data_IF_568444621058
#
_entry.id   IF_568444621058
#
_cell.length_a   1.000
_cell.length_b   1.000
_cell.length_c   1.000
_cell.angle_alpha   90.00
_cell.angle_beta   90.00
_cell.angle_gamma   90.00
#
_symmetry.space_group_name_H-M   'P 1'
#
loop_
_entity.id
_entity.type
_entity.pdbx_description
1 polymer ?
#
# COMPACT_ATOMS: atom_id res chain seq x y z
N UNK A 1 25.37 0.02 30.98
CA UNK A 1 26.09 -0.94 31.07
C UNK A 1 24.79 -2.24 30.52
N UNK A 2 24.57 -2.96 29.81
CA UNK A 2 24.71 -4.43 29.05
C UNK A 2 24.49 -3.73 27.39
N UNK A 3 25.17 -3.88 26.52
CA UNK A 3 25.08 -4.05 25.24
C UNK A 3 24.81 -5.86 25.09
N UNK A 4 23.68 -6.54 24.93
CA UNK A 4 23.56 -7.62 24.25
C UNK A 4 23.73 -7.70 22.36
N UNK A 5 25.37 -7.91 22.04
CA UNK A 5 25.77 -8.10 20.70
C UNK A 5 25.99 -9.33 20.71
N UNK A 6 25.12 -10.57 20.14
CA UNK A 6 25.20 -11.79 19.61
C UNK A 6 25.29 -11.34 17.98
N UNK A 7 25.92 -12.04 17.62
CA UNK A 7 26.40 -11.97 16.06
C UNK A 7 25.83 -14.16 15.60
N UNK A 8 25.64 -14.03 14.13
CA UNK A 8 26.05 -14.82 13.23
C UNK A 8 23.97 -15.22 13.19
N UNK A 9 23.40 -15.34 11.99
CA UNK A 9 23.43 -16.44 11.04
C UNK A 9 23.14 -15.86 9.60
N UNK A 10 23.99 -16.11 8.41
CA UNK A 10 23.52 -16.20 7.03
C UNK A 10 22.31 -17.26 6.97
N UNK A 11 21.00 -17.64 6.71
CA UNK A 11 20.87 -18.69 5.66
C UNK A 11 19.55 -17.61 4.76
N UNK A 12 20.03 -17.90 3.58
CA UNK A 12 19.04 -17.65 2.15
C UNK A 12 18.41 -18.81 2.38
N UNK A 13 16.54 -18.38 2.43
CA UNK A 13 15.43 -18.88 1.82
C UNK A 13 14.56 -17.88 1.19
N UNK A 14 14.32 -18.56 -0.29
CA UNK A 14 13.85 -17.94 -1.07
C UNK A 14 12.44 -18.40 -1.08
N UNK A 15 11.14 -17.71 -1.31
CA UNK A 15 9.60 -17.71 -0.88
C UNK A 15 9.03 -19.10 -2.07
N UNK A 16 9.26 -19.90 -1.24
CA UNK A 16 9.36 -21.58 -1.37
C UNK A 16 7.81 -21.67 -2.24
N UNK A 17 7.76 -22.61 -2.85
CA UNK A 17 6.75 -22.74 -4.27
C UNK A 17 5.81 -22.82 -3.36
N UNK A 18 4.29 -22.71 -3.89
CA UNK A 18 3.02 -22.67 -3.37
C UNK A 18 2.66 -23.98 -3.81
N UNK A 19 2.84 -25.35 -3.23
CA UNK A 19 2.11 -26.29 -3.20
C UNK A 19 0.74 -26.09 -4.09
N UNK A 20 0.52 -27.05 -5.00
CA UNK A 20 -0.93 -27.27 -5.75
C UNK A 20 -1.63 -28.21 -4.84
N UNK A 21 -2.56 -27.75 -4.22
CA UNK A 21 -4.03 -28.60 -3.38
C UNK A 21 -4.58 -29.58 -4.73
N UNK A 22 -4.23 -30.97 -5.35
CA UNK A 22 -4.81 -31.33 -5.93
C UNK A 22 -6.64 -31.39 -5.11
N UNK A 23 -7.60 -30.97 -6.12
CA UNK A 23 -9.09 -31.35 -5.91
C UNK A 23 -9.38 -32.38 -7.27
N UNK A 24 -9.16 -33.65 -6.22
CA UNK A 24 -9.58 -34.84 -7.23
C UNK A 24 -10.57 -34.96 -7.53
N UNK A 25 -11.68 -34.91 -8.33
CA UNK A 25 -13.20 -35.22 -9.05
C UNK A 25 -13.12 -35.72 -10.34
N UNK A 26 -13.24 -36.97 -10.00
CA UNK A 26 -13.99 -38.45 -11.42
C UNK A 26 -15.01 -37.82 -11.44
N UNK A 27 -15.55 -38.42 -12.82
CA UNK A 27 -16.25 -38.74 -13.59
C UNK A 27 -17.31 -38.27 -14.23
N UNK A 28 -17.18 -38.10 -15.74
CA UNK A 28 -17.70 -38.58 -16.85
C UNK A 28 -19.38 -38.34 -16.86
N UNK A 29 -19.89 -37.06 -17.59
CA UNK A 29 -21.29 -38.35 -18.80
C UNK A 29 -20.70 -37.36 -20.17
N UNK A 30 -20.85 -38.07 -21.23
CA UNK A 30 -20.77 -37.85 -23.00
C UNK A 30 -21.33 -36.75 -23.33
N UNK A 31 -21.56 -36.18 -23.60
CA UNK A 31 -22.40 -35.23 -24.45
C UNK A 31 -21.44 -33.83 -25.14
N UNK A 32 -20.97 -34.12 -26.74
CA UNK A 32 -20.73 -32.96 -27.62
C UNK A 32 -21.52 -31.90 -27.59
N UNK A 33 -20.00 -30.55 -27.21
CA UNK A 33 -20.39 -29.19 -27.13
C UNK A 33 -19.18 -28.56 -27.35
N UNK A 34 -18.45 -28.48 -27.59
CA UNK A 34 -17.37 -26.81 -27.62
C UNK A 34 -18.11 -25.60 -26.95
N UNK A 35 -18.55 -25.89 -25.90
CA UNK A 35 -19.02 -24.66 -25.34
C UNK A 35 -17.81 -23.51 -24.96
N UNK A 36 -17.14 -23.11 -26.35
CA UNK A 36 -16.33 -21.54 -26.57
C UNK A 36 -16.90 -20.50 -25.31
N UNK A 37 -16.78 -20.09 -24.67
CA UNK A 37 -17.26 -19.38 -23.93
C UNK A 37 -18.20 -17.94 -24.53
N UNK A 38 -19.03 -17.47 -24.14
CA UNK A 38 -19.57 -16.07 -25.08
C UNK A 38 -18.00 -15.58 -25.42
N UNK A 39 -18.28 -14.76 -26.75
CA UNK A 39 -17.16 -13.66 -27.09
C UNK A 39 -17.89 -12.45 -26.06
N UNK A 40 -17.28 -12.32 -24.60
CA UNK A 40 -17.95 -11.10 -23.90
C UNK A 40 -17.01 -9.92 -24.47
N UNK A 41 -17.51 -8.75 -24.77
CA UNK A 41 -17.63 -7.77 -25.27
C UNK A 41 -16.12 -7.50 -24.17
N UNK A 42 -15.47 -6.85 -24.41
CA UNK A 42 -13.67 -6.29 -24.19
C UNK A 42 -14.49 -5.60 -22.97
N UNK A 43 -15.86 -5.05 -22.71
CA UNK A 43 -15.81 -4.32 -21.08
C UNK A 43 -16.85 -5.40 -20.37
N UNK A 44 -17.37 -6.20 -20.55
CA UNK A 44 -17.86 -7.11 -19.87
C UNK A 44 -16.11 -8.22 -19.17
N UNK A 45 -15.09 -8.28 -20.13
CA UNK A 45 -14.04 -9.19 -19.76
C UNK A 45 -13.26 -8.06 -18.69
N UNK A 46 -13.17 -6.68 -18.57
CA UNK A 46 -13.01 -6.17 -17.87
C UNK A 46 -13.41 -5.79 -16.23
N UNK A 47 -15.11 -5.41 -16.41
CA UNK A 47 -15.79 -6.27 -15.20
C UNK A 47 -15.37 -7.55 -14.25
N UNK A 48 -15.75 -8.29 -14.98
CA UNK A 48 -14.95 -10.02 -14.83
C UNK A 48 -13.90 -9.50 -13.68
N UNK A 49 -12.96 -8.87 -14.33
CA UNK A 49 -11.37 -9.03 -13.57
C UNK A 49 -11.55 -8.39 -12.78
N UNK A 50 -12.22 -7.20 -12.88
CA UNK A 50 -12.35 -6.06 -11.57
C UNK A 50 -13.12 -7.03 -10.29
N UNK A 51 -14.13 -7.75 -10.84
CA UNK A 51 -14.57 -8.34 -9.90
C UNK A 51 -14.35 -8.89 -8.92
N UNK A 52 -12.90 -9.77 -9.83
CA UNK A 52 -11.80 -10.85 -8.83
C UNK A 52 -11.58 -10.42 -7.84
N UNK A 53 -11.80 -11.08 -6.06
CA UNK A 53 -11.28 -11.21 -5.41
C UNK A 53 -9.41 -10.17 -5.34
N UNK A 54 -8.78 -11.57 -6.11
CA UNK A 54 -7.51 -11.11 -6.14
C UNK A 54 -7.27 -9.65 -7.00
N UNK A 55 -7.94 -8.83 -7.74
CA UNK A 55 -8.23 -7.70 -8.47
C UNK A 55 -7.96 -6.59 -7.14
N UNK A 56 -9.23 -6.58 -6.43
CA UNK A 56 -9.42 -5.89 -5.93
C UNK A 56 -8.71 -6.04 -4.28
N UNK A 57 -7.78 -7.16 -3.84
CA UNK A 57 -6.81 -7.36 -3.15
C UNK A 57 -5.59 -7.02 -3.14
N UNK A 58 -5.82 -6.45 -4.71
CA UNK A 58 -4.20 -5.67 -5.22
C UNK A 58 -4.25 -4.21 -5.25
N UNK A 59 -5.81 -3.94 -5.49
CA UNK A 59 -5.58 -2.23 -5.77
C UNK A 59 -5.54 -2.10 -4.60
N UNK A 60 -6.42 -2.36 -3.52
CA UNK A 60 -6.66 -2.03 -2.03
C UNK A 60 -5.50 -2.35 -1.17
N UNK A 61 -4.42 -3.20 -1.83
CA UNK A 61 -2.94 -2.98 -1.10
C UNK A 61 -1.76 -1.63 -2.00
N UNK A 62 -2.44 -1.56 -3.04
CA UNK A 62 -1.82 -0.29 -3.44
C UNK A 62 -2.12 1.10 -2.92
N UNK A 63 -3.44 0.99 -3.06
CA UNK A 63 -4.00 1.89 -2.19
C UNK A 63 -3.48 2.29 -1.00
N UNK A 64 -3.26 1.41 -0.29
CA UNK A 64 -2.88 1.42 1.37
C UNK A 64 -1.34 2.36 1.25
N UNK A 65 -0.37 1.53 0.38
CA UNK A 65 0.95 2.13 0.17
C UNK A 65 1.17 3.13 0.01
N UNK A 66 -0.18 3.61 -1.07
CA UNK A 66 0.23 5.30 -1.49
C UNK A 66 -0.39 6.04 -0.81
N UNK A 67 -1.49 5.74 0.26
CA UNK A 67 -1.48 6.72 1.32
C UNK A 67 -0.83 6.78 1.95
N UNK A 68 0.04 5.30 3.00
CA UNK A 68 1.44 5.57 3.82
C UNK A 68 2.46 6.50 3.43
N UNK A 69 3.28 6.02 2.08
CA UNK A 69 3.73 7.09 1.29
C UNK A 69 3.39 8.73 2.02
N UNK A 70 1.73 8.74 1.04
CA UNK A 70 1.08 10.05 1.74
C UNK A 70 1.83 10.63 2.92
N UNK A 71 0.97 9.74 4.03
CA UNK A 71 1.03 10.13 5.38
C UNK A 71 2.82 9.73 6.09
N UNK A 72 3.85 9.30 5.24
CA UNK A 72 5.44 9.43 5.79
C UNK A 72 5.93 11.14 5.15
N UNK A 73 5.11 11.27 4.13
CA UNK A 73 5.36 12.67 4.18
C UNK A 73 4.90 13.74 4.62
N UNK A 74 3.96 13.62 5.20
CA UNK A 74 3.21 14.76 5.98
C UNK A 74 3.76 14.50 7.68
N UNK A 75 4.37 13.11 7.76
CA UNK A 75 5.12 13.37 9.43
C UNK A 75 6.55 13.73 9.21
N UNK A 76 6.90 13.85 7.82
CA UNK A 76 8.32 14.36 7.77
C UNK A 76 7.92 15.67 7.93
N UNK A 77 7.07 16.56 7.14
CA UNK A 77 6.66 17.94 7.40
C UNK A 77 6.68 17.99 8.27
N UNK A 78 5.61 17.66 9.36
CA UNK A 78 5.41 17.93 10.55
C UNK A 78 6.44 18.14 11.55
N UNK A 79 7.74 16.86 11.60
CA UNK A 79 9.04 17.62 12.34
C UNK A 79 9.60 18.85 12.11
N UNK A 80 9.20 19.47 11.22
CA UNK A 80 9.78 20.79 10.09
C UNK A 80 8.61 22.03 11.13
N UNK A 81 7.67 21.47 11.68
CA UNK A 81 7.22 22.65 12.00
C UNK A 81 7.40 23.25 13.50
N UNK A 82 7.61 24.32 14.14
CA UNK A 82 7.61 24.74 15.27
C UNK A 82 6.47 24.71 15.69
N UNK A 83 6.03 24.10 17.23
CA UNK A 83 5.53 23.38 18.04
C UNK A 83 5.54 23.90 19.37
N UNK A 84 4.86 23.82 20.19
CA UNK A 84 4.97 23.55 21.81
C UNK A 84 3.73 22.68 22.19
N UNK A 85 3.75 21.83 22.75
CA UNK A 85 5.09 20.85 22.94
C UNK A 85 5.56 19.98 21.79
N UNK A 86 6.98 20.14 21.40
CA UNK A 86 7.32 19.39 20.36
C UNK A 86 6.70 18.17 19.63
N UNK A 87 5.94 17.46 20.39
CA UNK A 87 4.79 16.63 20.05
C UNK A 87 3.99 16.53 19.96
N UNK A 88 3.09 17.60 20.27
CA UNK A 88 2.09 18.27 19.93
C UNK A 88 1.06 17.66 18.83
N UNK A 89 0.47 16.70 18.89
CA UNK A 89 -0.92 16.37 17.86
C UNK A 89 -1.39 17.12 16.94
N UNK A 90 -0.79 17.84 15.72
CA UNK A 90 -1.19 18.29 14.62
C UNK A 90 -2.16 17.40 13.73
N UNK A 91 -3.30 17.68 13.05
CA UNK A 91 -4.56 17.01 12.21
C UNK A 91 -3.74 17.89 10.50
N UNK A 92 -4.37 17.08 9.54
CA UNK A 92 -3.65 17.31 8.25
C UNK A 92 -3.93 19.00 7.98
N UNK A 93 -4.57 19.66 8.12
CA UNK A 93 -5.17 20.62 8.33
C UNK A 93 -4.00 21.69 8.56
N UNK A 94 -3.83 21.68 10.28
CA UNK A 94 -2.91 22.08 10.45
C UNK A 94 -1.94 22.28 10.35
N UNK A 95 -1.53 21.24 9.96
CA UNK A 95 0.34 21.13 9.60
C UNK A 95 0.28 21.81 8.35
N UNK A 96 -0.35 21.94 7.71
CA UNK A 96 -0.33 22.90 5.87
C UNK A 96 -0.72 24.63 6.24
N UNK A 97 -1.46 24.66 7.08
CA UNK A 97 -1.81 25.66 7.78
C UNK A 97 -0.26 26.47 8.39
N UNK A 98 -0.22 26.20 9.21
CA UNK A 98 1.15 25.80 10.13
C UNK A 98 2.27 25.93 8.81
N UNK A 99 2.67 24.93 8.09
CA UNK A 99 3.49 25.68 6.95
C UNK A 99 3.50 26.81 6.34
N UNK A 100 2.24 26.70 5.97
CA UNK A 100 2.36 28.26 5.00
C UNK A 100 2.93 29.29 6.25
N UNK A 101 2.58 29.29 7.42
CA UNK A 101 2.65 30.77 7.83
C UNK A 101 4.25 30.46 8.35
N UNK A 102 4.85 29.56 8.41
CA UNK A 102 6.43 29.62 8.67
C UNK A 102 6.90 29.67 7.69
N UNK A 103 6.91 29.35 6.77
CA UNK A 103 7.27 29.67 4.72
C UNK A 103 7.40 31.21 5.26
N UNK A 104 5.99 31.78 5.47
CA UNK A 104 5.65 33.35 5.37
C UNK A 104 7.26 34.32 6.25
N UNK A 105 6.80 33.11 7.70
CA UNK A 105 7.47 34.00 8.34
C UNK A 105 9.01 34.10 8.24
N UNK A 106 9.41 32.97 7.78
CA UNK A 106 10.97 32.90 7.79
C UNK A 106 11.28 33.66 6.40
N UNK A 107 10.54 33.57 5.11
CA UNK A 107 10.97 34.83 4.26
C UNK A 107 10.60 36.40 4.74
N UNK A 108 10.12 36.84 5.97
CA UNK A 108 9.86 37.94 6.20
C UNK A 108 11.37 38.25 6.97
N UNK A 109 12.18 37.37 7.87
CA UNK A 109 13.27 37.19 9.06
C UNK A 109 14.01 37.51 8.10
N UNK A 110 13.98 36.82 6.85
CA UNK A 110 15.38 37.14 6.03
C UNK A 110 14.97 38.41 4.96
N UNK A 111 14.13 38.79 4.82
CA UNK A 111 14.07 39.83 3.95
C UNK A 111 14.52 41.18 5.00
N UNK A 112 14.55 40.70 6.25
CA UNK A 112 15.06 42.14 7.22
C UNK A 112 16.32 42.53 7.58
#
# INVERSE_FOLDING_TARGET
MMMMVSAEQVDSDAPSVQSETEIKGGSETDGGGTCLPPRLSREERRRRRRATAKYRCAHATRERVRVEAFNVAFSELRHLLPTLPPDKKLSKIEILRLAICYISYLNHVLDV
#
